data_IF_542096704073
#
_entry.id   IF_542096704073
#
_cell.length_a   1.000
_cell.length_b   1.000
_cell.length_c   1.000
_cell.angle_alpha   90.00
_cell.angle_beta   90.00
_cell.angle_gamma   90.00
#
_symmetry.space_group_name_H-M   'P 1'
#
loop_
_entity.id
_entity.type
_entity.pdbx_description
1 polymer ?
#
# COMPACT_ATOMS: atom_id res chain seq x y z
N UNK A 1 -33.29 -74.82 -11.25
CA UNK A 1 -33.37 -73.61 -11.12
C UNK A 1 -32.03 -72.93 -10.94
N UNK A 2 -31.54 -73.06 -11.94
CA UNK A 2 -30.18 -72.29 -11.58
C UNK A 2 -30.70 -71.11 -11.47
N UNK A 3 -30.27 -70.12 -10.36
CA UNK A 3 -30.22 -68.85 -10.35
C UNK A 3 -28.61 -68.66 -10.05
N UNK A 4 -28.20 -68.41 -11.18
CA UNK A 4 -27.26 -67.46 -11.54
C UNK A 4 -27.23 -66.42 -11.02
N UNK A 5 -26.62 -66.04 -9.91
CA UNK A 5 -26.09 -65.22 -8.83
C UNK A 5 -24.78 -64.40 -9.88
N UNK A 6 -25.36 -63.16 -10.35
CA UNK A 6 -24.75 -62.44 -11.05
C UNK A 6 -23.52 -61.80 -9.83
N UNK A 7 -22.34 -62.20 -9.74
CA UNK A 7 -21.14 -61.89 -8.95
C UNK A 7 -20.66 -60.13 -9.46
N UNK A 8 -21.03 -59.58 -9.51
CA UNK A 8 -20.60 -58.41 -9.95
C UNK A 8 -19.28 -58.27 -9.63
N UNK A 9 -18.37 -58.73 -10.13
CA UNK A 9 -16.68 -59.06 -10.57
C UNK A 9 -16.46 -57.34 -10.87
N UNK A 10 -16.62 -56.35 -9.69
CA UNK A 10 -15.86 -55.10 -9.84
C UNK A 10 -14.64 -55.85 -10.07
N UNK A 11 -13.83 -55.83 -11.34
CA UNK A 11 -12.73 -56.30 -11.52
C UNK A 11 -11.54 -55.56 -11.05
N UNK A 12 -10.77 -56.14 -10.98
CA UNK A 12 -9.42 -55.56 -10.66
C UNK A 12 -8.95 -54.08 -11.27
N UNK A 13 -9.84 -54.23 -12.96
CA UNK A 13 -9.62 -53.18 -13.59
C UNK A 13 -10.25 -51.60 -13.13
N UNK A 14 -11.46 -52.30 -12.66
CA UNK A 14 -12.39 -50.89 -11.78
C UNK A 14 -11.59 -50.27 -10.67
N UNK A 15 -11.06 -51.12 -9.94
CA UNK A 15 -10.66 -50.56 -8.30
C UNK A 15 -9.06 -49.77 -8.83
N UNK A 16 -8.49 -50.13 -9.74
CA UNK A 16 -7.37 -49.58 -10.29
C UNK A 16 -7.81 -48.02 -10.84
N UNK A 17 -8.60 -47.90 -11.59
CA UNK A 17 -9.52 -47.16 -12.29
C UNK A 17 -9.94 -45.89 -11.27
N UNK A 18 -10.48 -46.41 -10.22
CA UNK A 18 -10.82 -45.69 -9.38
C UNK A 18 -9.67 -44.95 -8.13
N UNK A 19 -8.51 -45.94 -7.89
CA UNK A 19 -7.33 -45.59 -7.20
C UNK A 19 -6.46 -44.20 -7.99
N UNK A 20 -6.59 -44.56 -9.76
CA UNK A 20 -5.91 -43.97 -10.32
C UNK A 20 -6.78 -42.54 -10.00
N UNK A 21 -8.14 -41.98 -10.21
CA UNK A 21 -8.93 -41.46 -10.15
C UNK A 21 -8.90 -40.68 -9.08
N UNK A 22 -8.58 -41.08 -7.61
CA UNK A 22 -8.67 -40.57 -6.24
C UNK A 22 -7.23 -39.72 -6.60
N UNK A 23 -5.83 -40.42 -6.48
CA UNK A 23 -4.53 -39.80 -7.33
C UNK A 23 -4.35 -38.40 -7.61
N UNK A 24 -5.01 -38.55 -9.02
CA UNK A 24 -5.50 -37.64 -10.04
C UNK A 24 -6.50 -36.34 -8.97
N UNK A 25 -7.43 -36.70 -8.41
CA UNK A 25 -8.21 -35.70 -7.68
C UNK A 25 -7.00 -35.06 -6.69
N UNK A 26 -6.55 -35.88 -5.86
CA UNK A 26 -5.38 -35.53 -4.49
C UNK A 26 -4.75 -34.73 -4.99
N UNK A 27 -3.89 -34.87 -6.40
CA UNK A 27 -2.80 -34.11 -6.67
C UNK A 27 -3.69 -32.74 -7.48
N UNK A 28 -4.73 -32.53 -8.22
CA UNK A 28 -5.17 -31.31 -8.29
C UNK A 28 -5.76 -30.90 -7.44
N UNK A 29 -6.10 -30.82 -6.73
CA UNK A 29 -6.27 -30.14 -4.73
C UNK A 29 -5.07 -29.81 -4.07
N UNK A 30 -4.16 -30.74 -4.27
CA UNK A 30 -2.75 -30.18 -3.92
C UNK A 30 -2.20 -28.79 -4.38
N UNK A 31 -1.96 -28.86 -5.92
CA UNK A 31 -1.80 -28.23 -6.69
C UNK A 31 -2.90 -26.67 -6.69
N UNK A 32 -3.74 -26.71 -6.34
CA UNK A 32 -4.61 -25.80 -6.50
C UNK A 32 -4.54 -24.83 -5.04
N UNK A 33 -4.35 -25.74 -3.67
CA UNK A 33 -4.10 -25.20 -2.44
C UNK A 33 -2.47 -25.06 -2.35
N UNK A 34 -1.58 -25.18 -2.96
CA UNK A 34 -0.60 -24.84 -2.98
C UNK A 34 -0.38 -23.73 -3.89
N UNK A 35 -0.99 -23.45 -5.06
CA UNK A 35 -0.99 -21.67 -6.19
C UNK A 35 -1.93 -20.91 -5.34
N UNK A 36 -2.90 -21.65 -4.46
CA UNK A 36 -3.49 -20.50 -3.39
C UNK A 36 -3.12 -19.50 -2.60
N UNK A 37 -1.90 -20.75 -1.78
CA UNK A 37 -1.41 -20.48 -0.70
C UNK A 37 -0.33 -19.90 -1.15
N UNK A 38 0.38 -20.06 -2.42
CA UNK A 38 1.11 -18.94 -2.97
C UNK A 38 1.23 -17.40 -3.37
N UNK A 39 -0.45 -17.13 -3.79
CA UNK A 39 -0.84 -16.44 -4.11
C UNK A 39 -1.16 -15.50 -3.36
N UNK A 40 -1.31 -15.90 -2.26
CA UNK A 40 -1.88 -15.18 -0.50
C UNK A 40 -0.30 -14.45 -0.16
N UNK A 41 0.48 -15.48 -0.04
CA UNK A 41 1.75 -15.04 0.67
C UNK A 41 2.38 -14.26 -0.11
N UNK A 42 2.19 -13.81 -1.48
CA UNK A 42 2.53 -12.79 -2.17
C UNK A 42 1.69 -11.36 -2.13
N UNK A 43 0.80 -11.99 -2.03
CA UNK A 43 -0.25 -10.25 -1.86
C UNK A 43 0.38 -9.82 -0.55
N UNK A 44 0.02 -11.19 0.55
CA UNK A 44 0.76 -10.10 1.99
C UNK A 44 2.09 -9.48 1.97
N UNK A 45 2.77 -10.60 1.27
CA UNK A 45 4.19 -9.75 1.63
C UNK A 45 3.86 -8.40 0.67
N UNK A 46 3.73 -8.16 -0.10
CA UNK A 46 3.83 -7.08 -1.00
C UNK A 46 1.94 -5.68 -0.20
N UNK A 47 1.31 -5.85 0.41
CA UNK A 47 0.86 -5.33 1.64
C UNK A 47 1.43 -5.22 2.33
N UNK A 48 2.32 -6.12 3.05
CA UNK A 48 3.88 -5.80 4.20
C UNK A 48 4.44 -4.35 3.67
N UNK A 49 5.00 -4.50 2.85
CA UNK A 49 6.49 -3.93 2.18
C UNK A 49 5.40 -2.63 1.60
N UNK A 50 4.01 -2.31 1.30
CA UNK A 50 3.58 -1.35 1.25
C UNK A 50 3.45 -0.37 2.77
N UNK A 51 2.80 -1.25 3.60
CA UNK A 51 2.37 -0.82 4.94
C UNK A 51 3.68 -0.36 5.08
N UNK A 52 4.62 -0.90 5.40
CA UNK A 52 6.31 -0.39 5.96
C UNK A 52 6.70 0.95 5.02
N UNK A 53 6.57 0.93 4.01
CA UNK A 53 7.06 2.25 3.54
C UNK A 53 6.10 3.35 3.28
N UNK A 54 4.59 3.25 4.09
CA UNK A 54 4.09 4.30 4.18
C UNK A 54 4.50 4.44 5.97
N UNK A 55 4.93 3.63 6.73
CA UNK A 55 5.19 4.15 8.07
C UNK A 55 5.98 4.83 7.95
N UNK A 56 7.21 4.26 7.12
CA UNK A 56 8.60 4.94 7.03
C UNK A 56 8.28 6.51 6.90
N UNK A 57 7.58 6.45 5.35
CA UNK A 57 7.22 7.89 4.90
C UNK A 57 6.17 8.99 5.83
N UNK A 58 5.54 8.28 6.32
CA UNK A 58 4.86 9.39 7.74
C UNK A 58 6.24 9.30 9.07
N UNK A 59 7.03 9.09 9.47
CA UNK A 59 7.58 9.16 10.30
C UNK A 59 8.81 10.38 9.62
N UNK A 60 9.33 9.99 8.45
CA UNK A 60 10.00 11.23 7.63
C UNK A 60 8.71 12.67 7.38
N UNK A 61 7.60 12.23 7.19
CA UNK A 61 6.70 13.51 6.99
C UNK A 61 6.79 14.12 8.49
N UNK A 62 6.84 14.01 9.47
CA UNK A 62 6.61 14.13 11.18
C UNK A 62 8.14 14.92 11.60
N UNK A 63 9.51 14.26 11.30
CA UNK A 63 10.08 15.05 10.74
C UNK A 63 10.49 16.40 10.10
N UNK A 64 9.91 16.13 9.11
CA UNK A 64 10.20 17.55 8.13
C UNK A 64 8.71 18.85 9.19
N UNK A 65 8.03 18.81 9.46
CA UNK A 65 7.05 18.89 9.87
C UNK A 65 7.26 19.82 11.62
N UNK A 66 8.28 18.62 12.20
CA UNK A 66 9.19 19.54 13.20
C UNK A 66 10.17 19.58 12.83
N UNK A 67 10.53 19.85 11.60
CA UNK A 67 11.49 20.57 10.76
C UNK A 67 11.36 22.39 10.62
N UNK A 68 10.47 22.13 10.01
CA UNK A 68 9.59 23.42 9.99
C UNK A 68 9.39 24.13 11.19
N UNK A 69 8.59 23.57 11.82
CA UNK A 69 8.10 23.76 12.94
C UNK A 69 9.52 24.82 14.34
N UNK A 70 10.44 23.95 13.68
CA UNK A 70 11.64 24.76 14.90
C UNK A 70 12.25 25.67 13.87
N UNK A 71 12.28 25.70 12.51
CA UNK A 71 12.78 27.16 11.58
C UNK A 71 11.67 28.43 11.90
N UNK A 72 10.51 27.40 12.18
CA UNK A 72 9.72 29.07 12.39
C UNK A 72 9.70 29.38 13.46
N UNK A 73 10.16 28.85 14.77
CA UNK A 73 10.44 29.52 15.79
C UNK A 73 11.35 30.10 16.14
N UNK A 74 12.73 29.97 15.11
CA UNK A 74 13.89 30.55 14.80
C UNK A 74 13.94 31.87 14.18
N UNK A 75 12.80 32.68 13.66
CA UNK A 75 12.46 33.51 12.81
C UNK A 75 11.30 34.19 13.10
N UNK A 76 11.40 35.83 13.29
CA UNK A 76 10.33 36.68 12.82
C UNK A 76 9.02 36.25 13.13
N UNK A 77 7.72 36.30 13.42
CA UNK A 77 6.70 36.04 13.04
C UNK A 77 5.74 36.81 12.14
N UNK A 78 6.34 36.79 10.93
CA UNK A 78 6.20 37.68 9.98
C UNK A 78 6.20 36.72 8.71
N UNK A 79 5.22 37.19 7.67
CA UNK A 79 4.45 36.54 6.60
C UNK A 79 5.77 36.07 6.17
N UNK A 80 6.92 37.31 5.63
CA UNK A 80 8.05 36.87 4.51
C UNK A 80 8.58 35.93 5.22
N UNK A 81 9.16 36.24 6.65
CA UNK A 81 10.42 35.08 7.06
C UNK A 81 9.97 34.09 7.07
N UNK A 82 8.33 33.57 7.47
CA UNK A 82 7.76 32.22 7.34
C UNK A 82 7.49 31.22 6.03
N UNK A 83 7.57 32.87 4.72
CA UNK A 83 7.71 31.86 3.46
C UNK A 83 9.08 31.89 3.35
N UNK A 84 10.16 32.67 3.69
CA UNK A 84 11.66 32.05 3.00
C UNK A 84 11.77 31.44 4.30
N UNK A 85 11.78 30.80 5.45
CA UNK A 85 12.06 29.59 5.96
C UNK A 85 11.58 28.00 5.41
N UNK A 86 10.22 28.11 4.86
CA UNK A 86 9.29 27.35 4.17
C UNK A 86 10.34 27.12 2.91
N UNK A 87 10.43 27.59 2.20
CA UNK A 87 11.10 27.83 0.71
C UNK A 87 12.41 27.56 1.20
N UNK A 88 12.94 27.33 2.26
CA UNK A 88 14.26 26.87 2.53
C UNK A 88 14.63 25.69 3.24
N UNK A 89 13.48 24.77 3.11
CA UNK A 89 13.38 23.59 3.90
C UNK A 89 12.69 22.81 2.71
N UNK A 90 12.53 23.09 1.39
CA UNK A 90 12.05 22.80 0.21
C UNK A 90 10.41 22.54 0.13
N UNK A 91 10.09 23.19 1.01
CA UNK A 91 8.63 23.33 0.89
C UNK A 91 8.19 24.05 -0.58
N UNK A 92 6.95 23.85 -1.19
CA UNK A 92 6.49 24.52 -2.49
C UNK A 92 4.86 25.02 -1.90
N UNK A 93 5.21 26.38 -2.67
CA UNK A 93 4.39 27.20 -2.27
C UNK A 93 2.24 26.57 -3.24
N UNK A 94 1.38 26.30 -2.49
CA UNK A 94 0.28 25.92 -2.91
C UNK A 94 -1.07 26.80 -2.45
N UNK A 95 -2.27 26.92 -3.36
CA UNK A 95 -3.32 27.43 -3.59
C UNK A 95 -3.67 28.16 -2.04
N UNK A 96 -4.02 27.00 -1.08
CA UNK A 96 -4.32 27.21 0.45
C UNK A 96 -2.96 27.17 1.46
N UNK A 97 -1.59 27.11 0.97
CA UNK A 97 -0.36 27.48 2.16
C UNK A 97 0.76 26.53 1.10
N UNK A 98 1.66 25.86 1.95
CA UNK A 98 2.61 24.87 1.48
C UNK A 98 2.72 23.70 1.33
N UNK A 99 2.76 23.06 0.69
CA UNK A 99 3.01 21.81 0.34
C UNK A 99 4.42 20.77 0.21
N UNK A 100 4.69 20.03 0.74
CA UNK A 100 5.82 18.84 0.56
C UNK A 100 5.32 17.67 0.15
N UNK A 101 5.74 16.74 -0.62
CA UNK A 101 5.51 15.75 -1.44
C UNK A 101 7.00 14.39 -0.94
N UNK A 102 6.17 13.79 -0.77
CA UNK A 102 7.52 12.82 -0.25
C UNK A 102 7.12 11.25 -0.94
N UNK A 103 8.38 10.58 -1.73
CA UNK A 103 7.84 9.35 -2.14
C UNK A 103 7.70 8.51 -1.40
N UNK A 104 6.79 7.55 -1.01
CA UNK A 104 6.45 6.59 -0.19
C UNK A 104 6.70 5.47 -1.40
N UNK A 105 6.29 4.88 -2.39
CA UNK A 105 6.43 4.14 -3.69
C UNK A 105 6.53 4.46 -4.82
N UNK A 106 6.82 3.54 -5.82
CA UNK A 106 6.53 4.25 -7.00
C UNK A 106 5.12 4.60 -8.11
N UNK A 107 4.74 4.25 -6.58
CA UNK A 107 2.76 4.66 -7.29
C UNK A 107 2.00 5.67 -6.21
N UNK A 108 3.04 5.59 -4.87
CA UNK A 108 2.35 6.60 -4.13
C UNK A 108 3.33 7.58 -3.39
N UNK A 109 2.38 8.50 -3.13
CA UNK A 109 2.97 9.66 -2.99
C UNK A 109 2.71 9.90 -1.00
N UNK A 110 3.03 11.08 -0.17
CA UNK A 110 2.17 11.53 1.13
C UNK A 110 2.95 12.55 0.74
N UNK A 111 1.39 13.33 0.68
CA UNK A 111 1.48 14.89 0.69
C UNK A 111 1.52 15.68 1.69
N UNK A 112 1.68 16.41 2.14
CA UNK A 112 1.75 17.35 3.48
C UNK A 112 1.63 19.21 2.68
N UNK A 113 0.60 19.30 3.59
CA UNK A 113 -0.23 20.55 3.25
C UNK A 113 -0.22 21.15 4.83
N UNK A 114 0.75 22.30 5.06
CA UNK A 114 0.24 23.34 5.99
C UNK A 114 0.12 24.63 5.29
N UNK A 115 -0.50 25.46 6.25
CA UNK A 115 -1.06 26.74 6.05
C UNK A 115 0.15 27.50 7.48
N UNK A 116 0.90 28.34 6.95
CA UNK A 116 1.21 29.41 7.90
C UNK A 116 0.80 30.07 8.53
N UNK A 117 0.63 30.45 9.69
CA UNK A 117 -0.30 31.26 10.87
C UNK A 117 0.32 31.90 11.39
N UNK A 118 1.53 33.13 10.63
CA UNK A 118 2.27 34.32 11.92
C UNK A 118 0.93 34.84 12.26
N UNK A 119 2.12 35.08 14.07
CA UNK A 119 1.63 35.93 14.90
C UNK A 119 0.48 35.08 15.87
N UNK A 120 0.03 33.61 15.36
CA UNK A 120 -0.91 33.15 16.52
C UNK A 120 0.00 31.90 17.26
N UNK A 121 -0.89 31.12 18.20
CA UNK A 121 -0.07 30.25 19.16
C UNK A 121 0.49 29.45 18.22
N UNK A 122 -0.32 28.78 17.33
CA UNK A 122 -0.14 28.05 16.36
C UNK A 122 0.69 28.47 15.75
N UNK A 123 1.92 28.57 15.30
CA UNK A 123 3.37 28.82 13.88
C UNK A 123 2.51 28.37 12.31
N UNK A 124 1.79 26.75 12.15
CA UNK A 124 1.55 26.30 11.64
C UNK A 124 0.09 25.44 12.14
N UNK A 125 -0.84 25.37 10.52
CA UNK A 125 -1.78 24.58 10.73
C UNK A 125 -1.60 23.08 9.52
N UNK A 126 -1.52 22.26 9.94
CA UNK A 126 -1.71 21.59 9.16
C UNK A 126 -2.74 21.21 8.49
N UNK A 127 -2.96 21.49 7.16
CA UNK A 127 -4.42 21.10 6.37
C UNK A 127 -4.64 19.86 5.84
N UNK A 128 -3.36 19.41 5.15
CA UNK A 128 -4.00 17.60 5.03
C UNK A 128 -2.42 17.21 5.37
N UNK A 129 -2.82 15.69 5.80
CA UNK A 129 -1.75 14.93 5.81
C UNK A 129 -2.44 13.49 5.65
N UNK A 130 -2.01 13.28 3.66
CA UNK A 130 -2.22 12.10 3.38
C UNK A 130 -1.45 11.34 2.42
N UNK A 131 -1.79 10.00 2.04
CA UNK A 131 -0.77 9.23 1.36
C UNK A 131 -2.07 9.33 -0.13
N UNK A 132 -1.32 9.53 -1.54
CA UNK A 132 -2.65 9.59 -2.65
C UNK A 132 -1.36 8.56 -3.47
N UNK A 133 -1.90 7.92 -4.52
CA UNK A 133 -1.27 7.49 -5.81
C UNK A 133 -0.93 8.60 -6.44
N UNK A 134 0.34 8.39 -6.85
CA UNK A 134 0.62 9.36 -7.93
C UNK A 134 -0.26 9.82 -8.61
N UNK A 135 -0.51 10.32 -9.31
CA UNK A 135 -1.43 10.85 -10.28
C UNK A 135 -0.87 10.14 -11.47
N UNK A 136 -1.30 8.71 -12.04
CA UNK A 136 -1.02 8.63 -13.13
C UNK A 136 -1.24 9.36 -14.29
N UNK A 137 -0.28 9.90 -14.85
CA UNK A 137 -0.61 10.43 -16.08
C UNK A 137 -1.42 9.81 -17.35
N UNK A 138 -2.88 10.47 -16.93
CA UNK A 138 -4.10 9.86 -17.49
C UNK A 138 -3.79 9.69 -19.33
N UNK A 139 -2.90 8.65 -19.61
CA UNK A 139 -2.58 8.40 -21.10
C UNK A 139 -4.01 8.10 -20.95
N UNK A 140 -5.10 9.25 -22.30
CA UNK A 140 -6.27 8.79 -22.72
C UNK A 140 -5.58 7.67 -23.96
N UNK A 141 -6.45 6.84 -22.98
CA UNK A 141 -6.50 5.41 -24.31
C UNK A 141 -7.86 6.13 -24.51
N UNK A 142 -7.31 6.57 -26.01
CA UNK A 142 -8.51 6.41 -26.72
C UNK A 142 -7.91 5.97 -28.27
#
# INVERSE_FOLDING_TARGET
MSRSGGTYRIGTGATSLLMILVVLCLTALSVVSYTSAHSELSITRRAAKVQEAVYAATAEGYDRLAELDAALYAVDATEEAYTQAAAELGWEAAEDGWQLLLPVTEKLELTLRVRLTPGTETRMEIVSFATAPLAAETEEIF
#
